data_IF_307585368205
#
_entry.id   IF_307585368205
#
_cell.length_a   1.000
_cell.length_b   1.000
_cell.length_c   1.000
_cell.angle_alpha   90.00
_cell.angle_beta   90.00
_cell.angle_gamma   90.00
#
_symmetry.space_group_name_H-M   'P 1'
#
loop_
_entity.id
_entity.type
_entity.pdbx_description
1 polymer ?
#
# COMPACT_ATOMS: atom_id res chain seq x y z
N UNK A 1 -12.68 -24.12 -17.09
CA UNK A 1 -11.72 -23.01 -17.01
C UNK A 1 -10.77 -24.06 -16.62
N UNK A 2 -9.49 -23.02 -17.65
CA UNK A 2 -8.35 -24.33 -17.59
C UNK A 2 -7.35 -24.28 -16.50
N UNK A 3 -6.54 -25.01 -16.30
CA UNK A 3 -5.76 -25.53 -15.13
C UNK A 3 -4.85 -25.21 -14.99
N UNK A 4 -4.42 -24.82 -16.32
CA UNK A 4 -2.27 -24.28 -16.87
C UNK A 4 -2.42 -23.40 -17.89
N UNK A 5 -2.33 -22.24 -17.61
CA UNK A 5 -1.77 -21.20 -18.57
C UNK A 5 -0.44 -21.40 -18.70
N UNK A 6 0.07 -20.27 -20.03
CA UNK A 6 1.39 -20.41 -20.30
C UNK A 6 1.47 -19.25 -20.11
N UNK A 7 2.89 -18.65 -19.14
CA UNK A 7 3.79 -17.49 -19.08
C UNK A 7 4.58 -17.29 -19.85
N UNK A 8 4.72 -15.60 -19.98
CA UNK A 8 6.19 -15.01 -20.69
C UNK A 8 7.01 -15.01 -19.24
N UNK A 9 8.46 -15.45 -19.37
CA UNK A 9 9.28 -14.74 -18.65
C UNK A 9 10.31 -14.26 -19.71
N UNK A 10 10.99 -12.79 -19.31
CA UNK A 10 11.55 -11.87 -20.12
C UNK A 10 13.30 -11.84 -19.21
N UNK A 11 13.92 -12.32 -20.39
CA UNK A 11 15.06 -12.71 -19.96
C UNK A 11 16.33 -11.73 -19.50
N UNK A 12 15.97 -10.32 -19.90
CA UNK A 12 16.70 -9.32 -19.83
C UNK A 12 16.76 -8.29 -18.12
N UNK A 13 15.03 -8.77 -17.54
CA UNK A 13 14.60 -8.20 -16.38
C UNK A 13 14.62 -9.38 -15.28
N UNK A 14 15.08 -9.02 -14.53
CA UNK A 14 15.14 -10.09 -13.06
C UNK A 14 13.82 -10.25 -12.27
N UNK A 15 12.65 -8.84 -13.27
CA UNK A 15 11.18 -9.08 -12.08
C UNK A 15 10.30 -10.15 -13.29
N UNK A 16 10.10 -11.37 -12.16
CA UNK A 16 9.72 -12.26 -12.69
C UNK A 16 7.81 -11.91 -12.55
N UNK A 17 7.38 -11.41 -13.49
CA UNK A 17 6.35 -10.51 -14.08
C UNK A 17 5.07 -11.83 -14.92
N UNK A 18 4.64 -13.27 -14.33
CA UNK A 18 3.59 -13.40 -14.57
C UNK A 18 2.22 -12.94 -15.66
N UNK A 19 3.12 -12.88 -16.50
CA UNK A 19 1.81 -12.62 -17.77
C UNK A 19 1.26 -13.78 -18.41
N UNK A 20 -0.39 -14.46 -17.91
CA UNK A 20 -0.85 -14.78 -18.94
C UNK A 20 -1.10 -14.82 -19.99
N UNK A 21 -0.64 -15.83 -20.86
CA UNK A 21 -1.25 -15.51 -22.62
C UNK A 21 -1.88 -15.71 -22.42
N UNK A 22 -3.02 -14.71 -23.20
CA UNK A 22 -4.51 -14.90 -23.84
C UNK A 22 -4.29 -14.25 -25.84
N UNK A 23 -5.74 -14.87 -25.92
CA UNK A 23 -6.07 -13.90 -27.67
C UNK A 23 -5.02 -12.97 -27.62
N UNK A 24 -5.32 -11.86 -26.79
CA UNK A 24 -5.54 -10.52 -27.35
C UNK A 24 -3.62 -10.08 -26.79
N UNK A 25 -3.14 -11.00 -26.55
CA UNK A 25 -1.48 -10.65 -25.88
C UNK A 25 -0.16 -11.57 -26.61
N UNK A 26 -1.58 -12.92 -27.68
CA UNK A 26 -0.49 -13.41 -27.78
C UNK A 26 0.34 -12.66 -28.88
N UNK A 27 0.19 -11.92 -29.60
CA UNK A 27 0.75 -11.05 -30.60
C UNK A 27 1.61 -10.27 -30.17
N UNK A 28 2.21 -10.53 -29.34
CA UNK A 28 3.49 -9.33 -28.18
C UNK A 28 4.30 -10.04 -28.22
N UNK A 29 4.50 -11.72 -28.06
CA UNK A 29 5.53 -12.73 -28.25
C UNK A 29 6.23 -12.76 -28.94
N UNK A 30 7.71 -12.32 -28.49
CA UNK A 30 8.68 -12.29 -29.69
C UNK A 30 9.36 -13.43 -29.69
N UNK A 31 10.67 -13.43 -31.07
CA UNK A 31 11.12 -14.75 -31.08
C UNK A 31 12.24 -14.71 -29.73
N UNK A 32 12.56 -15.67 -29.29
CA UNK A 32 13.71 -15.63 -28.08
C UNK A 32 13.34 -15.35 -26.78
N UNK A 33 11.62 -15.02 -26.53
CA UNK A 33 11.10 -15.53 -25.13
C UNK A 33 11.04 -16.79 -24.89
N UNK A 34 10.93 -17.05 -23.55
CA UNK A 34 11.28 -18.31 -22.54
C UNK A 34 9.41 -18.36 -22.45
N UNK A 35 8.88 -19.28 -22.77
CA UNK A 35 7.12 -19.70 -22.23
C UNK A 35 7.56 -20.78 -20.98
N UNK A 36 6.41 -21.02 -20.22
CA UNK A 36 6.35 -21.44 -19.22
C UNK A 36 5.02 -21.56 -18.78
N UNK A 37 5.02 -23.06 -18.56
CA UNK A 37 3.63 -23.72 -18.06
C UNK A 37 3.44 -23.63 -16.53
N UNK A 38 2.66 -22.45 -16.08
CA UNK A 38 1.68 -22.43 -14.82
C UNK A 38 0.38 -22.78 -14.66
N UNK A 39 0.07 -22.57 -13.39
CA UNK A 39 -1.40 -22.73 -12.94
C UNK A 39 -2.00 -21.37 -13.01
N UNK A 40 -2.86 -21.42 -13.71
CA UNK A 40 -3.64 -20.43 -14.13
C UNK A 40 -4.25 -19.40 -12.62
N UNK A 41 -4.03 -17.78 -12.93
CA UNK A 41 -4.49 -17.03 -11.84
C UNK A 41 -5.63 -17.45 -10.88
N UNK A 42 -6.86 -18.00 -11.82
CA UNK A 42 -7.74 -18.32 -11.29
C UNK A 42 -8.07 -19.46 -10.36
N UNK A 43 -7.27 -20.45 -10.63
CA UNK A 43 -6.32 -21.65 -9.69
C UNK A 43 -5.73 -20.80 -8.76
N UNK A 44 -4.89 -19.89 -8.77
CA UNK A 44 -4.08 -19.54 -7.46
C UNK A 44 -4.94 -18.94 -6.90
N UNK A 45 -5.57 -17.80 -7.37
CA UNK A 45 -6.86 -17.16 -6.33
C UNK A 45 -7.75 -18.24 -5.59
N UNK A 46 -8.08 -18.55 -6.30
CA UNK A 46 -9.03 -20.34 -5.97
C UNK A 46 -8.22 -21.20 -4.46
N UNK A 47 -7.12 -21.40 -5.07
CA UNK A 47 -6.23 -22.20 -3.90
C UNK A 47 -5.66 -21.70 -2.72
N UNK A 48 -5.36 -20.10 -2.75
CA UNK A 48 -4.89 -19.05 -2.07
C UNK A 48 -6.44 -18.62 -0.97
N UNK A 49 -7.54 -18.43 -1.16
CA UNK A 49 -9.02 -18.26 -0.83
C UNK A 49 -9.54 -19.39 -0.04
N UNK A 50 -9.23 -20.64 -0.84
CA UNK A 50 -9.95 -21.59 0.09
C UNK A 50 -8.99 -22.35 1.34
N UNK A 51 -7.54 -22.00 0.81
CA UNK A 51 -6.90 -22.10 2.43
C UNK A 51 -5.97 -20.95 3.14
N UNK A 52 -6.97 -19.70 3.34
CA UNK A 52 -5.82 -18.59 3.69
C UNK A 52 -6.53 -18.59 5.35
N UNK A 53 -7.32 -19.50 6.24
CA UNK A 53 -8.03 -20.08 7.24
C UNK A 53 -7.28 -21.28 7.93
N UNK A 54 -6.16 -22.49 6.86
CA UNK A 54 -5.97 -23.81 7.13
C UNK A 54 -4.42 -23.58 7.30
N UNK A 55 -4.04 -25.05 7.40
CA UNK A 55 -2.75 -24.97 7.95
C UNK A 55 -1.61 -24.76 6.94
N UNK A 56 -2.28 -24.72 5.57
CA UNK A 56 -1.46 -24.06 4.52
C UNK A 56 -1.98 -22.28 4.45
N UNK A 57 -2.33 -22.06 5.12
CA UNK A 57 -2.08 -20.01 5.39
C UNK A 57 -0.96 -19.44 5.06
N UNK A 58 -0.10 -20.24 5.47
CA UNK A 58 1.35 -19.52 5.41
C UNK A 58 1.72 -19.48 3.77
N UNK A 59 1.39 -21.10 3.16
CA UNK A 59 2.20 -20.51 1.99
C UNK A 59 0.82 -19.95 1.18
N UNK A 60 -0.40 -19.89 1.28
CA UNK A 60 -1.44 -18.73 0.48
C UNK A 60 -1.05 -17.59 1.14
N UNK A 61 -0.50 -17.09 1.82
CA UNK A 61 -0.15 -15.55 2.25
C UNK A 61 1.28 -15.33 1.49
N UNK A 62 2.68 -15.96 1.39
CA UNK A 62 3.50 -15.72 0.30
C UNK A 62 2.64 -16.04 -1.02
N UNK A 63 2.00 -16.70 -1.51
CA UNK A 63 1.41 -16.56 -3.06
C UNK A 63 0.91 -15.23 -3.21
N UNK A 64 0.08 -14.46 -2.23
CA UNK A 64 -0.88 -13.38 -2.11
C UNK A 64 0.39 -12.70 -2.27
N UNK A 65 1.34 -12.15 -1.33
CA UNK A 65 2.86 -11.02 -1.57
C UNK A 65 3.07 -10.93 -2.97
N UNK A 66 3.69 -12.37 -3.68
CA UNK A 66 4.14 -12.32 -4.71
C UNK A 66 3.07 -11.94 -6.06
N UNK A 67 2.11 -12.39 -5.95
CA UNK A 67 1.08 -12.47 -6.96
C UNK A 67 0.32 -10.95 -7.16
N UNK A 68 0.47 -10.52 -5.55
CA UNK A 68 -0.38 -8.80 -5.52
C UNK A 68 -0.03 -7.79 -6.20
N UNK A 69 1.52 -7.48 -6.61
CA UNK A 69 2.37 -6.83 -7.91
C UNK A 69 1.41 -7.11 -9.12
N UNK A 70 1.20 -8.34 -9.37
CA UNK A 70 0.81 -8.24 -10.68
C UNK A 70 -0.97 -8.05 -10.94
N UNK A 71 -0.95 -6.59 -12.03
CA UNK A 71 -2.66 -6.04 -12.09
C UNK A 71 -3.37 -6.70 -12.80
N UNK A 72 -2.76 -8.42 -13.20
CA UNK A 72 -3.93 -8.99 -13.67
C UNK A 72 -4.38 -10.01 -12.47
N UNK A 73 -3.72 -10.39 -11.77
CA UNK A 73 -3.97 -10.86 -10.48
C UNK A 73 -5.43 -10.52 -9.68
N UNK A 74 -4.61 -9.07 -9.81
CA UNK A 74 -5.91 -8.23 -8.65
C UNK A 74 -7.30 -8.15 -9.30
N UNK A 75 -7.20 -8.06 -10.78
CA UNK A 75 -8.21 -7.98 -11.74
C UNK A 75 -8.54 -9.64 -11.28
N UNK A 76 -8.43 -10.34 -11.91
CA UNK A 76 -8.92 -11.76 -11.04
C UNK A 76 -9.42 -11.68 -9.77
N UNK A 77 -8.83 -11.27 -9.08
CA UNK A 77 -9.63 -11.45 -7.35
C UNK A 77 -10.70 -10.61 -7.24
N UNK A 78 -10.87 -9.53 -8.36
CA UNK A 78 -11.88 -8.79 -8.33
C UNK A 78 -12.99 -9.26 -9.11
N UNK A 79 -12.83 -9.58 -9.90
CA UNK A 79 -13.67 -10.57 -10.68
C UNK A 79 -14.30 -11.73 -9.95
N UNK A 80 -13.47 -12.48 -9.22
CA UNK A 80 -14.06 -13.71 -8.95
C UNK A 80 -14.63 -13.76 -7.19
N UNK A 81 -14.56 -12.05 -6.97
CA UNK A 81 -15.33 -11.15 -5.90
C UNK A 81 -14.11 -11.89 -4.16
N UNK A 82 -13.30 -12.60 -4.54
CA UNK A 82 -12.27 -12.65 -3.65
C UNK A 82 -11.64 -11.17 -3.15
N UNK A 83 -12.17 -9.85 -3.49
CA UNK A 83 -11.44 -9.13 -2.19
C UNK A 83 -12.63 -8.46 -1.84
N UNK A 84 -13.84 -9.03 -1.25
CA UNK A 84 -14.48 -8.99 -0.37
C UNK A 84 -14.03 -10.26 0.62
N UNK A 85 -13.78 -10.78 0.54
CA UNK A 85 -12.98 -12.22 1.61
C UNK A 85 -11.88 -11.31 2.23
N UNK A 86 -10.81 -11.48 1.67
CA UNK A 86 -9.79 -10.42 1.74
C UNK A 86 -10.39 -9.00 2.92
N UNK A 87 -10.59 -8.06 2.62
CA UNK A 87 -10.92 -7.10 3.46
C UNK A 87 -11.71 -7.55 4.41
N UNK A 88 -12.13 -8.70 4.68
CA UNK A 88 -13.51 -9.09 5.55
C UNK A 88 -12.04 -9.77 6.62
N UNK A 89 -11.27 -10.88 5.98
CA UNK A 89 -10.72 -11.38 6.96
C UNK A 89 -9.28 -10.42 7.31
N UNK A 90 -9.06 -9.51 6.19
CA UNK A 90 -7.59 -8.63 7.03
C UNK A 90 -8.16 -7.64 8.58
N UNK A 91 -9.85 -7.71 8.00
CA UNK A 91 -10.57 -6.50 9.19
C UNK A 91 -10.51 -7.37 10.84
N UNK A 92 -11.20 -8.83 10.58
CA UNK A 92 -11.54 -9.25 12.01
C UNK A 92 -11.31 -10.36 12.38
N UNK A 93 -10.16 -10.66 11.61
CA UNK A 93 -8.59 -11.71 11.98
C UNK A 93 -7.66 -11.10 12.45
N UNK A 94 -6.82 -12.02 13.43
CA UNK A 94 -5.92 -11.43 14.15
C UNK A 94 -4.55 -12.07 12.86
N UNK A 95 -3.98 -11.26 12.83
CA UNK A 95 -2.94 -11.70 11.31
C UNK A 95 -1.67 -11.55 12.30
N UNK A 96 -0.37 -12.66 11.81
CA UNK A 96 0.54 -12.03 11.76
C UNK A 96 1.72 -11.03 11.34
N UNK A 97 2.35 -10.20 11.03
CA UNK A 97 3.13 -9.09 10.45
C UNK A 97 2.90 -9.32 9.15
N UNK A 98 3.75 -10.63 8.29
CA UNK A 98 3.79 -11.15 7.37
C UNK A 98 2.36 -10.88 6.44
N UNK A 99 1.40 -11.84 6.97
CA UNK A 99 0.19 -12.31 6.53
C UNK A 99 -0.28 -10.63 6.24
N UNK A 100 -0.71 -9.33 7.26
CA UNK A 100 -1.05 -8.57 7.42
C UNK A 100 -0.45 -7.85 6.42
N UNK A 101 1.24 -7.73 5.98
CA UNK A 101 1.68 -6.98 5.04
C UNK A 101 1.41 -7.48 3.43
N UNK A 102 1.19 -9.04 3.30
CA UNK A 102 0.91 -9.45 1.91
C UNK A 102 -0.60 -8.96 1.66
N UNK A 103 -1.94 -8.92 2.79
CA UNK A 103 -3.17 -8.50 2.76
C UNK A 103 -3.07 -6.81 2.18
N UNK A 104 -2.27 -5.99 2.96
CA UNK A 104 -2.32 -4.55 2.62
C UNK A 104 -1.44 -4.40 1.16
N UNK A 105 -0.59 -4.72 0.94
CA UNK A 105 -0.03 -4.77 -0.18
C UNK A 105 -1.29 -5.16 -1.78
N UNK A 106 -2.06 -6.11 -1.99
CA UNK A 106 -3.22 -6.56 -2.45
C UNK A 106 -3.86 -5.14 -2.28
N UNK A 107 -4.66 -4.94 -1.37
CA UNK A 107 -5.51 -4.23 -0.92
C UNK A 107 -5.16 -2.36 -1.30
N UNK A 108 -3.97 -1.95 -1.55
CA UNK A 108 -3.13 -0.95 -1.87
C UNK A 108 -3.56 -0.74 -3.56
N UNK A 109 -3.01 -2.10 -4.19
CA UNK A 109 -3.18 -2.47 -5.30
C UNK A 109 -4.90 -1.99 -5.30
N UNK A 110 -5.67 -2.67 -5.20
CA UNK A 110 -6.89 -2.66 -5.13
C UNK A 110 -7.59 -1.22 -4.89
N UNK A 111 -7.01 -0.47 -4.16
CA UNK A 111 -7.60 1.00 -4.04
C UNK A 111 -6.57 1.92 -5.32
N UNK A 112 -5.53 1.80 -5.76
CA UNK A 112 -4.88 2.25 -6.79
C UNK A 112 -5.59 1.95 -8.36
N UNK A 113 -6.35 1.29 -8.48
CA UNK A 113 -7.33 0.86 -9.47
C UNK A 113 -8.16 1.02 -9.65
N UNK A 114 -8.88 1.50 -8.00
CA UNK A 114 -9.96 2.27 -7.71
C UNK A 114 -11.21 1.40 -7.77
N UNK A 115 -11.11 -0.42 -7.86
CA UNK A 115 -12.04 -1.23 -7.01
C UNK A 115 -12.40 -0.84 -5.93
N UNK A 116 -12.06 -0.69 -5.09
CA UNK A 116 -12.51 -0.34 -3.41
C UNK A 116 -12.43 1.19 -3.32
N UNK A 117 -14.03 1.67 -2.83
CA UNK A 117 -13.93 3.24 -2.53
C UNK A 117 -14.50 3.21 -0.60
N UNK A 118 -15.01 1.90 -0.86
CA UNK A 118 -15.80 2.36 0.88
C UNK A 118 -14.97 1.01 1.74
N UNK A 119 -14.60 1.52 3.25
CA UNK A 119 -14.09 0.97 3.69
C UNK A 119 -14.83 1.00 5.25
N UNK A 120 -14.82 -0.01 5.89
CA UNK A 120 -15.64 0.06 7.19
C UNK A 120 -14.57 0.72 8.41
N UNK A 121 -15.70 1.31 9.21
CA UNK A 121 -14.65 1.97 10.31
C UNK A 121 -13.76 1.09 11.09
N UNK A 122 -14.08 -0.47 11.09
CA UNK A 122 -13.21 -1.22 11.98
C UNK A 122 -11.92 -1.58 11.44
N UNK A 123 -12.22 -1.23 9.92
CA UNK A 123 -10.94 -1.92 8.71
C UNK A 123 -9.82 -0.37 8.89
N UNK A 124 -10.24 0.77 9.19
CA UNK A 124 -9.80 1.72 9.80
C UNK A 124 -8.53 1.66 10.82
N UNK A 125 -9.70 1.25 12.18
CA UNK A 125 -8.89 1.18 13.58
C UNK A 125 -7.76 0.12 13.35
N UNK A 126 -7.87 -1.20 12.94
CA UNK A 126 -6.85 -1.81 12.47
C UNK A 126 -5.95 -1.10 11.69
N UNK A 127 -5.63 -0.62 10.68
CA UNK A 127 -4.83 0.19 10.05
C UNK A 127 -4.10 1.04 10.96
N UNK A 128 -4.67 1.99 12.11
CA UNK A 128 -4.41 2.84 12.47
C UNK A 128 -3.71 2.50 13.92
N UNK A 129 -4.29 1.03 14.31
CA UNK A 129 -3.10 0.14 15.68
C UNK A 129 -1.95 -0.08 14.78
N UNK A 130 -2.52 -0.56 13.17
CA UNK A 130 -0.44 -1.05 12.91
C UNK A 130 0.26 -0.36 12.56
N UNK A 131 -0.32 0.99 12.01
CA UNK A 131 0.28 2.05 11.61
C UNK A 131 1.33 2.67 13.56
N UNK A 132 0.53 2.60 14.91
CA UNK A 132 1.18 2.71 15.61
C UNK A 132 1.60 1.68 16.39
N UNK A 133 1.64 0.34 16.21
CA UNK A 133 2.29 -0.24 17.02
C UNK A 133 3.28 -1.53 16.12
N UNK A 134 3.27 -1.89 14.70
CA UNK A 134 4.15 -2.48 13.75
C UNK A 134 5.42 -1.79 14.34
N UNK A 135 6.11 -3.21 14.26
CA UNK A 135 7.34 -3.09 14.13
C UNK A 135 8.53 -2.94 12.51
N UNK A 136 7.41 -3.50 11.86
CA UNK A 136 8.21 -3.67 10.47
C UNK A 136 8.04 -2.50 9.38
N UNK A 137 8.92 -2.06 9.16
CA UNK A 137 8.29 -0.84 7.86
C UNK A 137 8.03 -0.99 7.53
N UNK A 138 8.28 -2.49 6.25
CA UNK A 138 7.52 -2.32 5.31
C UNK A 138 5.58 -2.72 5.53
N UNK A 139 4.89 -2.73 6.29
CA UNK A 139 4.04 -3.38 7.03
C UNK A 139 3.47 -1.55 7.39
N UNK A 140 4.17 -0.68 8.07
CA UNK A 140 3.78 0.81 8.36
C UNK A 140 3.57 1.78 6.81
N UNK A 141 4.19 1.44 5.58
CA UNK A 141 4.50 1.93 4.57
C UNK A 141 3.07 1.63 3.66
N UNK A 142 2.89 0.65 3.92
CA UNK A 142 1.49 0.00 2.96
C UNK A 142 0.09 0.58 4.02
N UNK A 143 0.36 0.41 5.61
CA UNK A 143 -0.87 1.00 5.94
C UNK A 143 -0.88 2.23 5.62
N UNK A 144 0.30 3.38 5.86
CA UNK A 144 0.36 4.80 5.58
C UNK A 144 -0.28 5.17 4.06
N UNK A 145 -0.16 4.25 3.07
CA UNK A 145 -0.37 4.31 2.06
C UNK A 145 -2.31 4.03 1.64
N UNK A 146 -2.33 3.31 2.35
CA UNK A 146 -4.04 2.98 2.84
C UNK A 146 -4.69 3.97 3.72
N UNK A 147 -3.86 4.58 4.42
CA UNK A 147 -4.22 5.78 5.18
C UNK A 147 -4.59 6.72 4.37
N UNK A 148 -3.40 6.95 3.49
CA UNK A 148 -3.76 8.38 2.73
C UNK A 148 -4.75 8.77 1.85
N UNK A 149 -5.16 7.51 0.83
CA UNK A 149 -6.55 7.23 0.09
C UNK A 149 -7.29 7.30 0.92
N UNK A 150 -7.66 7.07 2.16
CA UNK A 150 -9.30 6.97 2.91
C UNK A 150 -9.26 8.24 4.22
N UNK A 151 -8.49 9.01 3.94
CA UNK A 151 -8.50 10.06 4.50
C UNK A 151 -10.05 10.58 5.15
N UNK A 152 -10.25 9.93 6.34
CA UNK A 152 -11.38 10.19 6.92
C UNK A 152 -10.70 10.78 8.90
N UNK A 153 -9.94 9.57 9.29
CA UNK A 153 -9.73 9.73 10.85
C UNK A 153 -8.65 9.86 11.39
N UNK A 154 -7.42 9.79 10.85
CA UNK A 154 -5.86 9.90 11.15
C UNK A 154 -5.64 11.32 11.72
N UNK A 155 -5.26 11.13 12.85
CA UNK A 155 -4.99 12.54 13.62
C UNK A 155 -3.30 12.73 13.60
N UNK A 156 -3.14 13.86 13.23
CA UNK A 156 -1.76 14.66 12.63
C UNK A 156 -0.46 14.06 13.94
N UNK A 157 -0.94 14.21 15.19
CA UNK A 157 -0.35 14.00 16.27
C UNK A 157 0.39 12.37 16.32
N UNK A 158 -0.51 11.45 15.92
CA UNK A 158 -0.02 9.84 15.59
C UNK A 158 1.22 9.86 14.59
N UNK A 159 1.33 10.67 13.40
CA UNK A 159 2.47 10.69 12.79
C UNK A 159 3.68 11.22 12.79
N UNK A 160 3.65 11.79 13.46
CA UNK A 160 5.09 12.59 14.12
C UNK A 160 6.23 11.90 14.36
N UNK A 161 6.03 10.58 15.24
CA UNK A 161 7.11 9.55 15.32
C UNK A 161 7.79 9.07 14.37
N UNK A 162 7.01 8.36 12.89
CA UNK A 162 7.73 8.26 11.75
C UNK A 162 8.11 9.22 11.18
N UNK A 163 7.99 10.35 11.16
CA UNK A 163 9.06 11.37 10.83
C UNK A 163 10.45 11.83 11.52
N UNK A 164 10.39 11.28 13.17
CA UNK A 164 11.58 10.97 13.89
C UNK A 164 12.52 9.81 13.61
N UNK A 165 11.66 8.36 12.86
CA UNK A 165 12.96 7.37 12.28
C UNK A 165 13.71 7.95 11.58
N UNK A 166 14.58 7.75 11.67
CA UNK A 166 15.98 8.14 10.87
C UNK A 166 16.40 6.85 9.47
N UNK A 167 15.64 5.95 10.09
CA UNK A 167 16.12 4.59 9.52
C UNK A 167 15.39 3.95 8.07
N UNK A 168 14.39 4.82 7.65
CA UNK A 168 13.48 4.71 6.39
C UNK A 168 12.68 5.96 5.72
N UNK A 169 13.57 6.44 4.75
CA UNK A 169 13.19 7.56 3.88
C UNK A 169 11.84 7.18 3.43
N UNK A 170 11.69 6.78 2.62
CA UNK A 170 9.94 5.50 2.41
C UNK A 170 8.51 5.53 3.81
N UNK A 171 9.15 5.71 4.91
CA UNK A 171 8.69 5.81 5.99
C UNK A 171 8.06 7.14 6.58
N UNK A 172 9.03 7.97 6.20
CA UNK A 172 8.60 9.83 6.46
C UNK A 172 8.33 9.93 5.35
N UNK A 173 8.60 9.50 3.92
CA UNK A 173 7.62 9.95 2.51
C UNK A 173 5.99 9.97 2.61
N UNK A 174 6.01 8.49 3.26
CA UNK A 174 4.83 8.46 3.60
C UNK A 174 3.73 8.94 4.57
N UNK A 175 4.47 9.11 5.77
CA UNK A 175 4.10 10.04 6.76
C UNK A 175 3.69 11.26 6.31
N UNK A 176 4.80 12.04 5.66
CA UNK A 176 5.13 13.55 5.02
C UNK A 176 3.59 13.70 4.23
N UNK A 177 3.39 12.70 3.15
CA UNK A 177 2.23 12.51 2.00
C UNK A 177 0.53 12.42 2.88
N UNK A 178 0.70 11.49 3.99
CA UNK A 178 -0.35 11.48 4.90
C UNK A 178 -0.75 12.93 5.65
N UNK A 179 0.61 13.47 6.45
CA UNK A 179 0.46 14.73 6.67
C UNK A 179 -0.40 15.78 5.63
N UNK A 180 0.18 15.78 4.36
CA UNK A 180 0.07 16.93 3.15
C UNK A 180 -1.79 16.86 3.01
N UNK A 181 -1.81 15.23 2.80
CA UNK A 181 -3.47 14.98 2.54
C UNK A 181 -4.76 14.99 3.66
N UNK A 182 -4.06 14.76 4.81
CA UNK A 182 -4.88 15.62 5.96
C UNK A 182 -5.32 17.59 5.52
N UNK A 183 -4.02 17.53 5.57
CA UNK A 183 -4.05 19.39 5.22
C UNK A 183 -5.22 19.83 4.00
N UNK A 184 -4.80 18.82 3.31
CA UNK A 184 -6.04 19.62 1.66
C UNK A 184 -7.31 19.12 2.50
N UNK A 185 -7.82 17.52 2.72
CA UNK A 185 -8.86 17.46 3.13
C UNK A 185 -9.89 18.33 4.09
N UNK A 186 -8.76 19.00 5.16
CA UNK A 186 -9.45 20.16 5.93
C UNK A 186 -9.87 21.48 5.46
N UNK A 187 -10.61 22.41 5.59
CA UNK A 187 -11.13 23.17 5.03
C UNK A 187 -11.88 24.30 5.99
N UNK A 188 -11.33 25.79 5.75
CA UNK A 188 -11.52 26.71 6.92
C UNK A 188 -11.20 26.19 8.51
N UNK A 189 -11.75 26.74 9.30
CA UNK A 189 -11.26 26.83 10.95
C UNK A 189 -10.50 25.65 11.21
N UNK A 190 -11.18 24.37 10.82
CA UNK A 190 -10.04 22.96 10.81
C UNK A 190 -9.00 22.75 10.47
N UNK A 191 -8.57 23.43 9.17
CA UNK A 191 -7.27 23.45 8.67
C UNK A 191 -6.49 24.60 9.55
N UNK A 192 -7.02 25.26 10.03
CA UNK A 192 -6.19 26.62 11.20
C UNK A 192 -5.74 25.66 12.36
N UNK A 193 -6.98 25.40 12.57
CA UNK A 193 -6.27 24.10 14.02
C UNK A 193 -5.69 23.47 13.98
N UNK A 194 -5.64 22.64 12.52
CA UNK A 194 -4.63 21.43 12.38
C UNK A 194 -3.15 21.65 12.47
N UNK A 195 -3.46 23.25 11.49
CA UNK A 195 -1.85 23.93 10.92
C UNK A 195 -1.35 24.13 12.62
N UNK A 196 -1.90 24.92 13.78
CA UNK A 196 -1.78 25.04 14.93
C UNK A 196 -1.31 24.14 15.54
N UNK A 197 -1.92 23.18 15.42
CA UNK A 197 -1.57 21.78 16.10
C UNK A 197 -0.06 21.49 15.58
N UNK A 198 0.47 21.57 14.34
CA UNK A 198 1.04 20.64 13.68
C UNK A 198 2.58 21.92 14.10
N UNK A 199 2.29 23.37 14.15
CA UNK A 199 3.45 24.46 14.41
C UNK A 199 4.10 24.38 16.05
N UNK A 200 2.47 23.82 16.94
CA UNK A 200 2.98 24.08 18.54
C UNK A 200 3.38 22.86 18.79
N UNK A 201 3.40 21.33 17.83
CA UNK A 201 4.36 20.32 18.44
C UNK A 201 5.08 19.89 17.41
N UNK A 202 6.62 21.05 17.45
CA UNK A 202 7.69 21.20 16.71
C UNK A 202 7.61 20.41 15.56
N UNK A 203 6.61 20.20 14.65
CA UNK A 203 6.51 19.11 13.55
C UNK A 203 7.44 20.16 12.53
N UNK A 204 7.24 21.26 12.45
CA UNK A 204 8.83 22.07 11.68
C UNK A 204 9.98 21.46 11.91
N UNK A 205 10.11 21.76 13.19
CA UNK A 205 11.70 21.53 13.88
C UNK A 205 11.83 20.18 13.60
N UNK A 206 11.35 19.17 13.73
CA UNK A 206 10.94 17.65 13.59
C UNK A 206 11.75 17.52 12.11
N UNK A 207 10.97 18.10 11.31
CA UNK A 207 11.18 17.77 9.95
C UNK A 207 12.20 18.41 9.07
N UNK A 208 12.66 19.80 10.00
CA UNK A 208 14.29 20.34 9.68
C UNK A 208 15.04 19.68 9.61
N UNK A 209 15.23 18.82 11.24
CA UNK A 209 16.36 18.32 11.99
C UNK A 209 16.29 16.73 11.51
N UNK A 210 15.44 15.99 10.79
CA UNK A 210 15.08 14.39 10.68
C UNK A 210 14.99 14.23 8.93
N UNK A 211 14.65 15.70 7.97
CA UNK A 211 14.28 15.47 6.47
C UNK A 211 15.44 16.20 6.31
N UNK A 212 15.61 17.77 6.39
CA UNK A 212 16.15 18.25 6.00
C UNK A 212 17.76 18.13 5.44
N UNK A 213 17.66 18.09 7.42
CA UNK A 213 19.07 17.96 7.79
C UNK A 213 20.22 16.38 7.13
N UNK A 214 19.31 15.62 7.22
CA UNK A 214 19.38 14.63 6.30
C UNK A 214 20.16 14.10 4.70
N UNK A 215 20.89 14.82 4.56
CA UNK A 215 21.36 15.43 3.17
C UNK A 215 21.13 14.46 1.80
N UNK A 216 20.17 13.50 1.69
CA UNK A 216 19.54 12.76 0.40
C UNK A 216 18.18 13.00 0.43
N UNK A 217 17.61 14.19 0.30
CA UNK A 217 16.16 14.48 0.06
C UNK A 217 15.60 13.75 -1.07
N UNK A 218 15.39 12.77 -1.75
CA UNK A 218 14.78 12.27 -2.74
C UNK A 218 13.60 13.40 -3.44
N UNK A 219 13.94 13.39 -4.73
CA UNK A 219 12.60 14.36 -5.58
C UNK A 219 11.09 14.40 -5.30
N UNK A 220 10.66 13.24 -4.83
CA UNK A 220 9.43 12.95 -4.27
C UNK A 220 9.55 13.77 -3.21
N UNK A 221 10.22 13.06 -2.14
CA UNK A 221 10.28 14.06 -0.84
C UNK A 221 9.96 15.69 -0.96
N UNK A 222 10.84 16.02 -1.81
CA UNK A 222 11.27 17.34 -1.64
C UNK A 222 9.91 18.32 -2.64
N UNK A 223 8.98 17.46 -3.14
CA UNK A 223 7.68 17.56 -3.76
C UNK A 223 6.76 17.70 -2.76
N UNK A 224 6.56 16.94 -1.54
CA UNK A 224 5.54 16.94 -0.50
C UNK A 224 6.37 17.97 0.52
N UNK A 225 7.59 18.28 0.61
CA UNK A 225 7.79 19.49 1.29
C UNK A 225 7.69 20.41 0.73
N UNK A 226 8.06 20.67 -0.79
CA UNK A 226 7.37 22.33 -1.08
C UNK A 226 5.75 22.47 -0.82
N UNK A 227 5.10 21.59 -0.88
CA UNK A 227 3.07 21.44 -0.94
C UNK A 227 3.09 21.70 0.74
N UNK A 228 4.15 21.36 1.59
CA UNK A 228 3.63 21.02 2.78
C UNK A 228 4.21 22.63 3.21
N UNK A 229 5.53 23.12 2.84
CA UNK A 229 5.64 24.66 2.81
C UNK A 229 4.60 25.49 2.14
N UNK A 230 4.00 25.04 1.21
CA UNK A 230 2.84 25.99 0.43
C UNK A 230 1.39 26.00 1.37
N UNK A 231 1.26 25.12 1.93
CA UNK A 231 -0.04 25.11 3.05
C UNK A 231 0.20 25.98 4.70
N UNK A 232 1.49 26.07 4.55
CA UNK A 232 1.73 26.39 6.12
C UNK A 232 2.05 28.36 5.79
N UNK A 233 2.57 28.53 4.32
CA UNK A 233 3.04 29.99 4.18
C UNK A 233 1.68 30.77 3.41
N UNK A 234 0.57 29.83 2.94
CA UNK A 234 -0.63 30.23 2.68
C UNK A 234 -1.52 30.85 4.10
N UNK A 235 -1.37 30.79 5.02
CA UNK A 235 -2.06 30.85 6.08
C UNK A 235 -1.20 32.12 6.88
N UNK A 236 -0.46 33.25 6.57
CA UNK A 236 -0.53 34.20 6.61
C UNK A 236 -0.89 35.15 5.92
#
# INVERSE_FOLDING_TARGET
>A
MSLVKVSVENADNNEKTLHEIDMNNFKTIKDGYFLQLVYSLTYYAKRIFDHIDDEYKVKSFEDLYDLSVDPEFIKEIVRTEKHLILIDHFTKKELAENEATACLIAIVHLFQKGYISEISPEFLEKIISICKNATHDELVKYALSVTHKTIKKVSITDLVPFIRKKTSQDLQYGALLVINAIVRCCKGEKRQQLIKEINLKQNRETISQYIIAANNVDKPMARELYIYQTFLLRHH
#
